data_IF_422873096773
#
_entry.id   IF_422873096773
#
_cell.length_a   1.000
_cell.length_b   1.000
_cell.length_c   1.000
_cell.angle_alpha   90.00
_cell.angle_beta   90.00
_cell.angle_gamma   90.00
#
_symmetry.space_group_name_H-M   'P 1'
#
loop_
_entity.id
_entity.type
_entity.pdbx_description
1 polymer ?
#
# COMPACT_ATOMS: atom_id res chain seq x y z
N UNK A 1 26.19 -62.33 10.66
CA UNK A 1 26.63 -60.72 9.85
C UNK A 1 26.55 -60.77 8.31
N UNK A 2 25.32 -60.07 8.18
CA UNK A 2 25.27 -59.54 6.27
C UNK A 2 24.68 -58.76 6.14
N UNK A 3 25.09 -57.83 5.38
CA UNK A 3 24.40 -56.24 4.59
C UNK A 3 23.80 -56.62 3.46
N UNK A 4 22.48 -56.70 2.94
CA UNK A 4 22.01 -57.02 1.93
C UNK A 4 22.19 -55.47 1.07
N UNK A 5 22.84 -55.38 -0.30
CA UNK A 5 22.57 -54.72 -1.47
C UNK A 5 21.90 -55.00 -2.32
N UNK A 6 20.97 -53.65 -2.60
CA UNK A 6 19.74 -53.75 -3.55
C UNK A 6 20.41 -53.27 -4.71
N UNK A 7 19.60 -54.26 -5.77
CA UNK A 7 19.66 -54.51 -7.16
C UNK A 7 19.18 -53.32 -8.07
N UNK A 8 19.56 -52.42 -8.99
CA UNK A 8 19.52 -51.90 -10.65
C UNK A 8 18.62 -52.95 -11.32
N UNK A 9 17.54 -52.30 -12.02
CA UNK A 9 17.35 -52.76 -13.24
C UNK A 9 17.82 -51.74 -14.51
N UNK A 10 17.69 -52.41 -15.62
CA UNK A 10 18.26 -52.23 -16.90
C UNK A 10 17.23 -51.47 -17.83
N UNK A 11 17.74 -50.76 -18.54
CA UNK A 11 16.85 -50.37 -19.86
C UNK A 11 16.57 -51.35 -21.00
N UNK A 12 15.02 -50.88 -21.11
CA UNK A 12 14.47 -51.63 -22.26
C UNK A 12 14.22 -50.92 -23.70
N UNK A 13 14.65 -50.68 -24.71
CA UNK A 13 13.94 -50.82 -25.96
C UNK A 13 13.46 -49.87 -26.41
N UNK A 14 13.94 -49.12 -27.43
CA UNK A 14 12.89 -48.15 -28.20
C UNK A 14 12.02 -48.44 -29.20
N UNK A 15 10.87 -47.80 -29.62
CA UNK A 15 10.17 -47.67 -30.84
C UNK A 15 9.45 -46.59 -31.15
N UNK A 16 10.12 -46.20 -32.42
CA UNK A 16 10.02 -44.43 -33.00
C UNK A 16 8.37 -44.92 -33.22
N UNK A 17 7.81 -43.69 -33.07
CA UNK A 17 6.42 -42.86 -34.08
C UNK A 17 6.29 -41.62 -33.46
N UNK A 18 6.61 -40.69 -33.77
CA UNK A 18 6.92 -39.23 -34.59
C UNK A 18 5.35 -38.39 -34.27
N UNK A 19 4.29 -38.01 -34.04
CA UNK A 19 4.88 -36.28 -33.38
C UNK A 19 4.61 -35.80 -32.44
N UNK A 20 4.77 -35.41 -31.00
CA UNK A 20 4.51 -34.11 -30.87
C UNK A 20 5.45 -33.68 -29.91
N UNK A 21 6.24 -32.44 -29.90
CA UNK A 21 7.14 -31.49 -29.71
C UNK A 21 6.98 -31.32 -28.46
N UNK A 22 7.40 -31.96 -27.54
CA UNK A 22 7.90 -32.06 -26.00
C UNK A 22 8.48 -30.74 -25.91
N UNK A 23 7.89 -29.38 -25.14
CA UNK A 23 8.53 -28.31 -24.81
C UNK A 23 9.19 -28.59 -24.10
N UNK A 24 10.74 -28.46 -23.62
CA UNK A 24 11.40 -28.64 -22.73
C UNK A 24 11.56 -27.39 -21.60
N UNK A 25 11.14 -28.12 -20.38
CA UNK A 25 10.67 -27.13 -19.33
C UNK A 25 11.49 -25.76 -19.52
N UNK A 26 12.56 -25.51 -19.80
CA UNK A 26 13.39 -24.61 -20.06
C UNK A 26 12.86 -23.26 -21.27
N UNK A 27 11.87 -23.57 -22.38
CA UNK A 27 11.37 -22.92 -22.79
C UNK A 27 9.98 -22.00 -22.17
N UNK A 28 9.37 -22.54 -20.60
CA UNK A 28 8.61 -21.72 -20.02
C UNK A 28 9.29 -21.01 -19.19
N UNK A 29 10.27 -20.57 -19.56
CA UNK A 29 11.25 -19.32 -18.58
C UNK A 29 11.64 -18.43 -19.39
N UNK A 30 10.96 -18.12 -20.53
CA UNK A 30 11.19 -16.62 -21.18
C UNK A 30 10.19 -15.86 -20.18
N UNK A 31 11.53 -15.17 -19.80
CA UNK A 31 10.79 -13.50 -18.86
C UNK A 31 10.00 -13.13 -19.85
N UNK A 32 8.62 -13.30 -19.47
CA UNK A 32 7.57 -11.85 -20.15
C UNK A 32 8.25 -10.72 -20.14
N UNK A 33 8.69 -10.47 -21.53
CA UNK A 33 8.61 -8.76 -21.30
C UNK A 33 7.29 -7.88 -20.80
N UNK A 34 7.15 -7.87 -19.65
CA UNK A 34 6.21 -6.90 -18.98
C UNK A 34 7.38 -5.46 -19.39
N UNK A 35 7.16 -4.63 -19.69
CA UNK A 35 7.49 -3.38 -20.49
C UNK A 35 7.34 -2.72 -18.76
N UNK A 36 8.60 -3.30 -17.18
CA UNK A 36 8.20 -2.19 -16.44
C UNK A 36 9.11 -1.73 -17.12
N UNK A 37 9.16 -0.68 -16.82
CA UNK A 37 10.23 0.60 -17.21
C UNK A 37 10.83 0.84 -15.44
N UNK A 38 11.81 -0.10 -15.59
CA UNK A 38 12.63 -0.31 -14.28
C UNK A 38 13.47 1.15 -14.08
N UNK A 39 12.38 2.32 -13.68
CA UNK A 39 13.49 3.66 -13.31
C UNK A 39 14.75 2.63 -12.15
N UNK A 40 15.92 2.47 -12.83
CA UNK A 40 17.38 2.11 -11.65
C UNK A 40 16.67 3.27 -10.89
N UNK A 41 16.66 2.40 -9.58
CA UNK A 41 16.22 2.95 -8.31
C UNK A 41 17.87 3.46 -7.98
N UNK A 42 18.47 4.66 -8.29
CA UNK A 42 19.60 5.12 -7.73
C UNK A 42 19.39 5.22 -6.24
N UNK A 43 20.06 4.74 -5.13
CA UNK A 43 20.21 5.01 -3.56
C UNK A 43 20.93 6.28 -3.62
N UNK A 44 20.25 7.49 -2.64
CA UNK A 44 20.86 8.42 -2.45
C UNK A 44 22.54 7.37 -1.51
N UNK A 45 23.13 8.99 -1.70
CA UNK A 45 24.36 8.70 -1.08
C UNK A 45 24.48 9.02 0.79
N UNK A 46 25.10 8.23 1.37
CA UNK A 46 25.11 8.69 2.72
C UNK A 46 25.99 9.14 3.10
N UNK A 47 25.58 10.46 3.75
CA UNK A 47 26.91 11.93 4.30
C UNK A 47 27.11 11.27 5.76
N UNK A 48 27.90 11.91 6.35
CA UNK A 48 28.65 11.69 7.66
C UNK A 48 28.17 13.25 8.23
N UNK A 49 27.44 13.51 9.05
CA UNK A 49 26.82 14.95 10.02
C UNK A 49 27.07 14.49 11.00
N UNK A 50 27.93 15.41 11.72
CA UNK A 50 28.52 15.23 13.36
C UNK A 50 28.70 13.43 13.49
N UNK A 51 29.02 12.96 12.68
CA UNK A 51 29.54 11.34 12.95
C UNK A 51 28.20 10.05 12.87
N UNK A 52 27.27 10.76 12.19
CA UNK A 52 26.24 10.16 11.85
C UNK A 52 25.75 10.12 10.44
N UNK A 53 25.76 8.95 10.09
CA UNK A 53 25.29 8.08 8.64
C UNK A 53 23.80 8.90 8.56
N UNK A 54 23.47 9.40 7.67
CA UNK A 54 22.82 10.32 7.36
C UNK A 54 22.61 10.73 5.89
N UNK A 55 21.26 10.68 5.27
CA UNK A 55 20.30 10.56 4.14
C UNK A 55 19.51 12.01 3.86
N UNK A 56 19.75 12.40 3.26
CA UNK A 56 19.03 14.11 3.04
C UNK A 56 18.45 13.85 1.73
N UNK A 57 17.19 14.12 1.86
CA UNK A 57 16.06 14.54 1.16
C UNK A 57 15.44 15.76 0.54
N UNK A 58 15.27 16.34 0.03
CA UNK A 58 15.31 17.50 -0.89
C UNK A 58 13.26 17.61 -0.54
N UNK A 59 12.82 19.12 -0.28
CA UNK A 59 11.65 18.99 -0.41
C UNK A 59 10.52 18.29 -1.51
N UNK A 60 11.46 18.61 -2.64
CA UNK A 60 10.79 18.03 -3.84
C UNK A 60 11.03 16.74 -3.63
N UNK A 61 11.52 16.33 -3.40
CA UNK A 61 11.86 14.65 -3.76
C UNK A 61 10.93 13.81 -2.57
N UNK A 62 10.58 14.86 -1.52
CA UNK A 62 9.22 14.36 -0.38
C UNK A 62 8.33 14.48 -1.08
N UNK A 63 7.84 15.30 -1.84
CA UNK A 63 6.83 16.08 -2.39
C UNK A 63 6.44 15.13 -3.55
N UNK A 64 7.27 14.91 -4.65
CA UNK A 64 7.45 13.74 -5.52
C UNK A 64 6.70 12.56 -4.71
N UNK A 65 7.78 12.01 -3.70
CA UNK A 65 6.96 10.60 -3.36
C UNK A 65 5.81 10.42 -2.85
N UNK A 66 5.89 11.59 -2.14
CA UNK A 66 3.90 11.67 -1.89
C UNK A 66 2.68 11.94 -2.94
N UNK A 67 3.07 12.46 -4.05
CA UNK A 67 2.41 12.00 -4.97
C UNK A 67 2.48 11.09 -5.86
N UNK A 68 3.57 10.04 -5.99
CA UNK A 68 4.09 8.86 -6.29
C UNK A 68 2.96 7.74 -5.77
N UNK A 69 3.28 7.87 -4.25
CA UNK A 69 2.52 7.39 -3.28
C UNK A 69 1.06 7.78 -3.29
N UNK A 70 0.29 8.51 -4.05
CA UNK A 70 -0.78 8.70 -3.92
C UNK A 70 -1.83 9.82 -2.77
N UNK A 71 -0.81 10.12 -2.23
CA UNK A 71 -0.97 11.02 -0.46
C UNK A 71 -1.54 12.40 -0.73
N UNK A 72 -1.14 12.43 -1.88
CA UNK A 72 -1.95 14.50 -2.60
C UNK A 72 -2.88 14.10 -2.83
N UNK A 73 -3.73 13.28 -2.82
CA UNK A 73 -5.35 12.87 -2.63
C UNK A 73 -5.94 12.02 -1.52
N UNK A 74 -5.11 12.23 -0.56
CA UNK A 74 -5.25 11.84 1.12
C UNK A 74 -6.04 12.72 2.05
N UNK A 75 -6.65 12.23 2.89
CA UNK A 75 -7.63 13.30 3.74
C UNK A 75 -7.22 12.32 5.07
N UNK A 76 -6.91 13.20 6.18
CA UNK A 76 -7.00 12.76 7.62
C UNK A 76 -8.19 12.94 8.25
N UNK A 77 -8.64 11.64 9.01
CA UNK A 77 -10.22 11.85 9.50
C UNK A 77 -9.43 11.87 10.80
N UNK A 78 -9.63 12.27 11.74
CA UNK A 78 -9.41 12.47 13.28
C UNK A 78 -10.57 12.63 14.04
N UNK A 79 -10.70 11.72 15.01
CA UNK A 79 -11.35 11.43 15.84
C UNK A 79 -11.36 12.04 17.33
N UNK A 80 -12.17 12.92 18.14
CA UNK A 80 -12.31 13.67 19.23
C UNK A 80 -11.30 12.02 20.30
N UNK A 81 -12.39 11.72 21.01
CA UNK A 81 -12.02 10.76 21.82
C UNK A 81 -12.05 9.37 21.66
N UNK A 82 -13.00 8.72 21.31
CA UNK A 82 -12.67 7.03 20.73
C UNK A 82 -13.16 7.13 19.48
N UNK A 83 -12.24 6.11 19.14
CA UNK A 83 -12.72 5.90 17.45
C UNK A 83 -13.38 4.26 17.04
N UNK A 84 -13.72 3.78 16.34
CA UNK A 84 -14.65 2.60 16.15
C UNK A 84 -13.60 1.53 15.56
N UNK A 85 -14.17 0.41 15.44
CA UNK A 85 -13.18 -0.74 15.10
C UNK A 85 -13.04 -0.31 13.42
N UNK A 86 -11.79 -0.19 13.24
CA UNK A 86 -11.25 -0.29 11.60
C UNK A 86 -12.17 -0.85 10.41
N UNK A 87 -12.31 -2.01 11.38
CA UNK A 87 -12.82 -2.68 9.59
C UNK A 87 -14.57 -2.40 9.38
N UNK A 88 -15.37 -1.56 10.53
CA UNK A 88 -16.49 -1.19 10.10
C UNK A 88 -16.30 0.24 9.95
N UNK A 89 -15.20 0.72 9.94
CA UNK A 89 -14.97 2.18 9.03
C UNK A 89 -14.59 1.84 7.84
N UNK A 90 -13.89 1.42 7.54
CA UNK A 90 -13.85 0.56 5.90
C UNK A 90 -15.18 0.31 5.20
N UNK A 91 -16.07 -0.04 6.04
CA UNK A 91 -17.04 -1.03 5.14
C UNK A 91 -18.10 0.43 5.32
N UNK A 92 -17.96 1.70 6.29
CA UNK A 92 -19.20 2.47 6.54
C UNK A 92 -18.63 3.98 6.08
N UNK A 93 -17.96 4.62 6.12
CA UNK A 93 -16.97 5.80 5.62
C UNK A 93 -17.41 6.06 4.27
N UNK A 94 -16.76 4.79 3.24
CA UNK A 94 -17.23 5.26 2.27
C UNK A 94 -18.64 5.52 1.86
N UNK A 95 -19.55 4.78 2.28
CA UNK A 95 -21.02 5.26 2.41
C UNK A 95 -21.22 6.39 3.01
N UNK A 96 -20.86 6.55 3.86
CA UNK A 96 -21.50 7.94 4.56
C UNK A 96 -21.09 9.42 3.55
N UNK A 97 -20.23 8.94 2.93
CA UNK A 97 -19.28 10.45 2.22
C UNK A 97 -19.91 10.31 0.64
N UNK A 98 -20.87 8.91 0.37
CA UNK A 98 -21.28 8.58 -0.71
C UNK A 98 -19.97 8.57 -1.83
N UNK A 99 -18.73 7.56 -1.79
CA UNK A 99 -17.68 7.94 -2.20
C UNK A 99 -17.86 7.08 -3.76
N UNK A 100 -17.77 7.57 -5.18
CA UNK A 100 -17.94 7.08 -6.47
C UNK A 100 -16.82 5.98 -6.44
N UNK A 101 -15.44 6.17 -6.45
CA UNK A 101 -14.57 5.45 -6.68
C UNK A 101 -13.94 4.68 -5.45
N UNK A 102 -13.28 3.91 -5.57
CA UNK A 102 -12.60 3.21 -4.68
C UNK A 102 -11.63 4.05 -3.15
N UNK A 103 -11.37 3.83 -2.26
CA UNK A 103 -11.12 4.84 -1.59
C UNK A 103 -10.09 3.38 -0.30
N UNK A 104 -8.72 4.00 -0.02
CA UNK A 104 -8.13 2.80 1.17
C UNK A 104 -8.26 3.77 2.28
N UNK A 105 -8.68 3.02 3.42
CA UNK A 105 -8.60 3.65 4.65
C UNK A 105 -7.54 2.62 5.51
N UNK A 106 -6.58 3.63 6.18
CA UNK A 106 -5.75 3.15 6.66
C UNK A 106 -5.86 3.83 8.17
N UNK A 107 -4.82 2.80 9.35
CA UNK A 107 -4.79 3.19 10.65
C UNK A 107 -3.47 4.57 10.89
N UNK A 108 -3.30 5.49 11.07
CA UNK A 108 -2.46 6.02 10.93
C UNK A 108 -2.15 6.08 12.14
N UNK A 109 -3.06 6.75 13.46
CA UNK A 109 -2.80 6.94 14.80
C UNK A 109 -3.94 5.92 15.78
N UNK A 110 -3.71 6.04 17.07
CA UNK A 110 -4.45 5.66 18.12
C UNK A 110 -6.03 6.45 17.51
N UNK A 111 -6.36 7.74 17.19
CA UNK A 111 -7.48 8.70 16.82
C UNK A 111 -7.45 9.38 15.27
N UNK A 112 -6.24 8.76 14.30
CA UNK A 112 -6.02 9.62 13.08
C UNK A 112 -6.32 8.07 12.12
N UNK A 113 -6.97 8.61 11.20
CA UNK A 113 -7.41 7.74 9.81
C UNK A 113 -6.84 8.07 8.89
N UNK A 114 -5.78 7.57 7.84
CA UNK A 114 -5.50 8.55 6.55
C UNK A 114 -6.13 7.47 5.54
N UNK A 115 -7.16 8.73 4.72
CA UNK A 115 -8.05 7.90 3.70
C UNK A 115 -7.19 8.48 2.13
N UNK A 116 -7.45 7.11 1.54
CA UNK A 116 -6.84 8.00 0.04
C UNK A 116 -7.69 7.66 -0.84
N UNK A 117 -7.87 8.56 -1.96
CA UNK A 117 -9.09 8.09 -3.20
C UNK A 117 -8.24 7.66 -3.93
N UNK A 118 -8.60 7.16 -4.85
CA UNK A 118 -8.42 6.87 -6.67
C UNK A 118 -9.11 7.96 -7.49
N UNK A 119 -10.03 8.81 -7.12
CA UNK A 119 -10.85 9.81 -7.82
C UNK A 119 -10.71 10.93 -6.73
N UNK A 120 -10.11 11.95 -7.78
CA UNK A 120 -9.94 13.40 -7.05
C UNK A 120 -11.35 14.09 -6.87
N UNK A 121 -12.45 13.93 -7.06
CA UNK A 121 -13.91 14.54 -6.97
C UNK A 121 -14.38 14.26 -5.67
N UNK A 122 -13.73 12.58 -5.49
CA UNK A 122 -14.20 11.96 -4.01
C UNK A 122 -13.31 12.45 -3.39
N UNK A 123 -12.40 13.09 -2.97
CA UNK A 123 -11.11 13.54 -2.34
C UNK A 123 -11.56 15.01 -1.94
N UNK A 124 -12.11 15.74 -2.98
CA UNK A 124 -12.57 16.79 -3.13
C UNK A 124 -14.28 17.31 -2.26
N UNK A 125 -14.86 16.11 -2.37
CA UNK A 125 -16.26 16.26 -1.96
C UNK A 125 -15.85 15.75 -0.08
N UNK A 126 -14.73 14.52 -0.20
CA UNK A 126 -15.16 14.35 1.61
C UNK A 126 -14.31 16.12 2.01
N UNK A 127 -13.22 16.20 1.22
CA UNK A 127 -12.87 17.14 2.12
C UNK A 127 -13.65 18.65 1.97
N UNK A 128 -14.51 18.52 1.19
CA UNK A 128 -15.81 19.75 2.15
C UNK A 128 -16.32 19.92 3.37
N UNK A 129 -16.34 17.95 3.54
CA UNK A 129 -16.76 18.36 4.84
C UNK A 129 -16.16 18.37 6.61
N UNK A 130 -15.94 19.40 6.40
CA UNK A 130 -14.43 19.49 7.65
C UNK A 130 -15.20 18.78 9.18
N UNK A 131 -16.43 19.00 9.37
CA UNK A 131 -16.33 18.02 10.78
C UNK A 131 -17.96 16.91 10.58
N UNK A 132 -17.86 16.11 10.71
CA UNK A 132 -19.00 15.14 11.23
C UNK A 132 -18.94 14.32 12.14
N UNK A 133 -20.39 13.65 12.54
CA UNK A 133 -20.32 12.74 13.01
C UNK A 133 -20.58 11.27 12.14
N UNK A 134 -19.59 10.37 13.41
CA UNK A 134 -20.29 8.76 12.61
C UNK A 134 -21.42 8.19 13.40
N UNK A 135 -22.22 7.59 13.16
CA UNK A 135 -22.92 6.65 13.96
C UNK A 135 -22.77 5.34 13.87
N UNK A 136 -22.14 4.77 15.29
CA UNK A 136 -21.96 3.12 15.28
C UNK A 136 -22.41 2.46 16.61
N UNK A 137 -22.94 1.37 16.30
CA UNK A 137 -23.23 0.68 18.17
C UNK A 137 -24.09 1.31 18.80
N UNK A 138 -24.85 2.43 18.45
CA UNK A 138 -26.04 3.27 19.49
C UNK A 138 -24.70 4.42 19.89
N UNK A 139 -23.68 4.45 19.24
CA UNK A 139 -22.86 6.00 19.70
C UNK A 139 -22.70 6.65 19.03
N UNK A 140 -22.18 7.87 19.00
CA UNK A 140 -22.33 9.23 18.19
C UNK A 140 -20.11 9.40 17.97
N UNK A 141 -19.55 9.19 17.10
CA UNK A 141 -18.09 9.36 17.12
C UNK A 141 -17.82 10.77 16.40
N UNK A 142 -17.67 11.84 16.93
CA UNK A 142 -17.57 13.35 16.65
C UNK A 142 -15.75 13.02 15.94
N UNK A 143 -15.39 14.02 14.34
CA UNK A 143 -14.59 13.94 13.86
C UNK A 143 -14.60 15.10 13.25
N UNK A 144 -13.29 15.35 12.58
CA UNK A 144 -12.56 16.52 11.62
C UNK A 144 -11.75 15.40 10.35
N UNK A 145 -12.15 16.39 9.70
CA UNK A 145 -11.35 15.93 8.16
C UNK A 145 -10.43 17.24 7.58
N UNK A 146 -9.21 16.92 7.49
CA UNK A 146 -8.49 18.06 7.06
C UNK A 146 -7.43 17.31 5.88
N UNK A 147 -7.11 17.93 5.04
CA UNK A 147 -5.81 17.37 4.17
C UNK A 147 -4.79 16.86 4.98
N UNK A 148 -4.49 15.38 4.13
CA UNK A 148 -3.03 15.28 4.91
C UNK A 148 -1.78 15.95 3.74
N UNK A 149 -0.69 16.32 4.29
CA UNK A 149 0.18 17.31 4.38
C UNK A 149 2.04 16.58 4.85
N UNK A 150 3.07 16.53 4.08
CA UNK A 150 4.29 16.03 4.31
C UNK A 150 4.71 16.26 5.92
N UNK A 151 4.45 17.36 6.43
CA UNK A 151 4.57 17.95 7.28
C UNK A 151 3.15 17.71 8.44
N UNK A 152 2.04 16.86 8.12
CA UNK A 152 1.60 16.16 9.24
C UNK A 152 2.15 15.85 10.34
N UNK A 153 1.95 15.67 11.33
CA UNK A 153 2.34 15.05 12.82
C UNK A 153 1.32 14.59 13.41
N UNK A 154 0.58 13.05 14.48
CA UNK A 154 -0.40 12.97 14.80
C UNK A 154 0.05 13.25 16.15
N UNK A 155 1.12 13.27 17.03
CA UNK A 155 1.25 14.10 17.87
C UNK A 155 1.32 15.13 18.27
N UNK A 156 1.29 16.00 17.36
CA UNK A 156 0.80 17.47 17.13
C UNK A 156 -0.30 17.77 17.17
N UNK A 157 -1.38 18.94 17.93
CA UNK A 157 -2.47 19.29 17.75
C UNK A 157 -2.22 20.06 16.16
N UNK A 158 -3.00 19.87 15.34
CA UNK A 158 -3.65 20.40 14.17
C UNK A 158 -3.96 21.87 15.09
N UNK A 159 -3.76 22.99 14.52
CA UNK A 159 -3.84 24.38 15.00
C UNK A 159 -5.43 24.48 14.11
N UNK A 160 -6.54 24.73 14.80
CA UNK A 160 -8.28 25.02 14.42
C UNK A 160 -6.75 26.08 12.70
N UNK A 161 -7.41 25.63 11.45
CA UNK A 161 -7.38 26.90 10.76
C UNK A 161 -8.70 28.23 11.17
#
# INVERSE_FOLDING_TARGET
>A
MAASSSPQPVTVGETNTNPNTKMSYSTTLKPQQTTNKLLKTVLKPIEFIHGEPTVRFTMEEREQSAREEGLHEAVIIKFAYRKPVLSELRKLLPKQFDVKGSCNIGQLDFRHLLVRFDRYNDFVQVLSSSYGYFKFDGEEYLFRIFPWTSAFNPKEETPKA
#
